data_IF_344221310495
#
_entry.id   IF_344221310495
#
_cell.length_a   1.000
_cell.length_b   1.000
_cell.length_c   1.000
_cell.angle_alpha   90.00
_cell.angle_beta   90.00
_cell.angle_gamma   90.00
#
_symmetry.space_group_name_H-M   'P 1'
#
loop_
_entity.id
_entity.type
_entity.pdbx_description
1 polymer ?
#
# COMPACT_ATOMS: atom_id res chain seq x y z
N UNK A 1 23.85 9.70 -2.76
CA UNK A 1 23.59 8.28 -3.62
C UNK A 1 21.96 7.96 -3.94
N UNK A 2 21.61 7.59 -5.07
CA UNK A 2 20.39 7.76 -5.24
C UNK A 2 20.15 5.87 -5.25
N UNK A 3 19.29 5.35 -4.13
CA UNK A 3 18.69 4.06 -4.93
C UNK A 3 17.76 4.08 -5.57
N UNK A 4 17.83 2.92 -6.67
CA UNK A 4 16.70 2.88 -7.84
C UNK A 4 15.62 1.82 -7.31
N UNK A 5 14.67 2.91 -7.53
CA UNK A 5 13.53 1.31 -6.99
C UNK A 5 13.22 0.29 -8.00
N UNK A 6 13.46 -1.27 -7.83
CA UNK A 6 12.95 -1.71 -9.19
C UNK A 6 11.75 -2.45 -8.81
N UNK A 7 10.59 -2.50 -7.74
CA UNK A 7 10.28 -3.62 -7.70
C UNK A 7 8.57 -2.52 -7.05
N UNK A 8 7.69 -1.89 -7.25
CA UNK A 8 6.32 -1.40 -6.68
C UNK A 8 5.77 -2.48 -6.52
N UNK A 9 4.88 -2.90 -5.41
CA UNK A 9 3.89 -3.44 -4.79
C UNK A 9 2.77 -2.72 -4.36
N UNK A 10 2.14 -2.60 -5.58
CA UNK A 10 0.49 -1.95 -5.06
C UNK A 10 -0.47 -2.40 -4.74
N UNK A 11 -1.20 -2.49 -3.48
CA UNK A 11 -1.92 -3.06 -2.67
C UNK A 11 -3.04 -2.42 -2.56
N UNK A 12 -3.95 -2.76 -3.28
CA UNK A 12 -5.63 -2.35 -2.95
C UNK A 12 -6.22 -2.77 -1.43
N UNK A 13 -6.47 -2.09 -0.53
CA UNK A 13 -7.08 -2.70 1.11
C UNK A 13 -8.44 -1.72 1.25
N UNK A 14 -9.13 -2.63 1.82
CA UNK A 14 -10.55 -2.83 2.28
C UNK A 14 -10.86 -3.43 3.49
N UNK A 15 -11.04 -2.86 4.72
CA UNK A 15 -11.62 -3.81 5.95
C UNK A 15 -11.05 -4.53 6.24
N UNK A 16 -9.58 -4.87 6.02
CA UNK A 16 -8.90 -6.98 6.51
C UNK A 16 -7.68 -6.25 6.54
N UNK A 17 -7.88 -5.58 7.80
CA UNK A 17 -6.23 -4.89 8.41
C UNK A 17 -5.41 -6.16 8.71
N UNK A 18 -5.52 -7.74 9.24
CA UNK A 18 -4.74 -8.27 9.48
C UNK A 18 -4.48 -9.12 8.21
N UNK A 19 -4.99 -9.21 7.54
CA UNK A 19 -4.57 -9.85 6.11
C UNK A 19 -3.49 -8.71 5.30
N UNK A 20 -3.45 -7.30 5.22
CA UNK A 20 -3.14 -6.45 5.01
C UNK A 20 -1.80 -6.47 5.36
N UNK A 21 -1.60 -6.61 7.20
CA UNK A 21 -0.15 -6.68 7.83
C UNK A 21 0.53 -7.92 7.29
N UNK A 22 -0.09 -8.98 7.42
CA UNK A 22 0.34 -10.41 6.59
C UNK A 22 1.08 -10.22 5.08
N UNK A 23 0.40 -9.36 4.52
CA UNK A 23 0.63 -9.38 3.11
C UNK A 23 2.14 -8.31 3.45
N UNK A 24 2.16 -7.45 3.79
CA UNK A 24 3.41 -6.78 4.01
C UNK A 24 4.47 -7.63 4.63
N UNK A 25 4.07 -7.88 5.96
CA UNK A 25 4.73 -8.99 6.05
C UNK A 25 5.65 -9.65 5.10
N UNK A 26 5.32 -10.22 4.37
CA UNK A 26 5.53 -11.16 3.17
C UNK A 26 6.31 -10.90 1.76
N UNK A 27 6.54 -9.35 2.36
CA UNK A 27 7.67 -8.66 1.13
C UNK A 27 9.04 -8.66 1.93
N UNK A 28 9.97 -9.13 1.07
CA UNK A 28 11.03 -8.70 1.51
C UNK A 28 11.34 -7.36 1.70
N UNK A 29 12.33 -6.96 2.86
CA UNK A 29 12.32 -5.30 2.94
C UNK A 29 13.61 -5.19 2.56
N UNK A 30 13.22 -4.60 1.38
CA UNK A 30 14.92 -4.06 0.42
C UNK A 30 14.73 -2.78 -0.02
N UNK A 31 16.10 -2.18 -0.25
CA UNK A 31 15.69 -0.65 -0.36
C UNK A 31 15.28 -0.19 -1.95
N UNK A 32 15.30 -1.62 -2.76
CA UNK A 32 14.86 -1.03 -4.38
C UNK A 32 13.48 -1.39 -4.08
N UNK A 33 12.77 -1.67 -3.11
CA UNK A 33 11.32 -2.49 -3.11
C UNK A 33 10.21 -0.88 -2.47
N UNK A 34 9.68 -0.69 -3.35
CA UNK A 34 8.31 0.49 -2.78
C UNK A 34 7.19 -0.06 -2.60
N UNK A 35 6.03 -0.10 -1.24
CA UNK A 35 4.87 -0.41 -0.85
C UNK A 35 3.83 0.51 -1.10
N UNK A 36 3.02 0.45 -2.02
CA UNK A 36 2.47 1.36 -1.97
C UNK A 36 0.82 0.54 -1.60
N UNK A 37 -0.10 1.15 -0.44
CA UNK A 37 -1.15 0.88 -0.21
C UNK A 37 -2.01 1.87 -0.45
N UNK A 38 -3.49 1.49 -1.00
CA UNK A 38 -4.43 2.47 -1.47
C UNK A 38 -5.59 1.97 -0.51
N UNK A 39 -5.87 2.34 0.60
CA UNK A 39 -7.58 2.00 1.11
C UNK A 39 -8.30 2.72 0.52
N UNK A 40 -9.14 2.10 0.35
CA UNK A 40 -10.31 2.50 -0.56
C UNK A 40 -11.45 2.48 0.35
N UNK A 41 -11.39 3.64 1.15
CA UNK A 41 -13.23 3.80 2.22
C UNK A 41 -12.74 2.46 3.12
N UNK A 42 -12.64 2.09 3.95
CA UNK A 42 -12.42 1.36 5.22
C UNK A 42 -13.18 2.23 6.36
N UNK A 43 -13.78 1.23 6.79
CA UNK A 43 -14.95 1.71 7.97
C UNK A 43 -13.90 2.03 9.31
N UNK A 44 -14.24 3.20 9.88
CA UNK A 44 -13.48 3.38 11.12
C UNK A 44 -13.71 2.11 12.39
N UNK A 45 -14.52 1.51 11.90
CA UNK A 45 -14.84 0.65 13.47
C UNK A 45 -14.40 -0.73 13.24
N UNK A 46 -13.55 -1.47 11.68
CA UNK A 46 -13.20 -2.26 11.19
C UNK A 46 -11.40 -1.59 11.27
N UNK A 47 -10.70 -0.71 11.00
CA UNK A 47 -9.40 -0.19 10.87
C UNK A 47 -9.30 1.12 11.89
N UNK A 48 -8.47 1.02 12.38
CA UNK A 48 -7.32 1.49 12.95
C UNK A 48 -7.42 2.81 12.56
N UNK A 49 -7.05 4.11 12.21
CA UNK A 49 -5.95 4.47 11.39
C UNK A 49 -5.38 5.19 11.51
N UNK A 50 -5.03 5.20 12.79
CA UNK A 50 -3.88 5.90 13.43
C UNK A 50 -2.59 4.95 14.01
N UNK A 51 -2.89 3.42 13.69
CA UNK A 51 -2.19 2.04 13.87
C UNK A 51 -2.25 1.55 12.49
N UNK A 52 -2.39 2.04 11.20
CA UNK A 52 -2.55 1.54 9.93
C UNK A 52 -1.68 0.57 9.84
N UNK A 53 -1.74 -0.90 9.11
CA UNK A 53 -0.81 -1.00 8.91
C UNK A 53 0.09 -0.54 7.83
N UNK A 54 1.61 -0.58 8.01
CA UNK A 54 2.57 -0.29 7.50
C UNK A 54 2.92 1.20 7.25
N UNK A 55 1.92 2.03 7.94
CA UNK A 55 2.09 3.51 8.00
C UNK A 55 3.41 3.88 8.53
N UNK A 56 4.10 3.27 9.67
CA UNK A 56 5.32 4.04 10.26
C UNK A 56 6.33 3.08 9.79
N UNK A 57 6.64 1.92 8.47
CA UNK A 57 7.49 1.45 8.01
C UNK A 57 8.63 1.92 6.38
N UNK A 58 9.64 2.24 6.67
CA UNK A 58 10.50 2.47 5.88
C UNK A 58 9.92 1.70 4.52
N UNK A 59 10.05 2.63 3.37
CA UNK A 59 9.64 2.21 2.13
C UNK A 59 8.50 1.58 2.04
N UNK A 60 6.98 2.23 2.84
CA UNK A 60 5.98 2.08 2.85
C UNK A 60 4.97 3.31 2.72
N UNK A 61 4.58 3.50 1.15
CA UNK A 61 3.60 4.36 1.55
C UNK A 61 2.27 4.29 1.15
N UNK A 62 0.95 5.08 2.33
CA UNK A 62 0.24 4.92 2.44
C UNK A 62 -0.63 5.57 1.74
N UNK A 63 -2.03 5.78 1.00
CA UNK A 63 -2.74 6.94 0.58
C UNK A 63 -4.61 5.99 1.23
N UNK A 64 -4.95 7.17 1.09
CA UNK A 64 -6.29 6.74 1.73
C UNK A 64 -7.53 7.80 0.43
N UNK A 65 -8.55 6.89 0.11
CA UNK A 65 -9.25 7.50 -0.97
C UNK A 65 -10.70 7.37 -0.26
N UNK A 66 -11.60 7.97 -0.05
CA UNK A 66 -12.84 7.99 0.41
C UNK A 66 -13.96 7.52 -0.78
N UNK A 67 -13.28 7.56 -2.02
CA UNK A 67 -14.69 7.33 -2.76
C UNK A 67 -15.41 5.79 -3.35
N UNK A 68 -14.84 4.53 -2.69
CA UNK A 68 -15.52 3.23 -2.56
C UNK A 68 -15.66 3.15 -4.15
N UNK A 69 -14.62 2.98 -4.74
CA UNK A 69 -14.99 2.54 -5.99
C UNK A 69 -14.12 1.44 -6.23
N UNK A 70 -13.59 0.66 -5.33
CA UNK A 70 -13.36 -1.27 -5.22
C UNK A 70 -11.77 -0.94 -6.05
N UNK A 71 -11.27 -2.29 -5.86
CA UNK A 71 -9.77 -2.34 -5.77
C UNK A 71 -9.02 -2.26 -7.11
N UNK A 72 -9.88 -1.97 -8.45
CA UNK A 72 -9.22 -1.71 -9.66
C UNK A 72 -9.08 0.16 -9.24
N UNK A 73 -10.28 0.65 -9.03
CA UNK A 73 -9.59 2.00 -9.00
C UNK A 73 -9.08 2.46 -7.79
N UNK A 74 -8.55 1.72 -6.41
CA UNK A 74 -7.35 1.84 -5.95
C UNK A 74 -6.37 1.34 -6.62
N UNK A 75 -6.23 0.57 -7.27
CA UNK A 75 -5.03 -0.25 -7.92
C UNK A 75 -4.75 0.96 -8.89
N UNK A 76 -5.35 1.66 -9.52
CA UNK A 76 -5.11 2.70 -10.62
C UNK A 76 -4.48 3.75 -9.75
N UNK A 77 -4.94 4.26 -8.81
CA UNK A 77 -4.51 5.29 -8.05
C UNK A 77 -2.78 5.18 -7.25
N UNK A 78 -2.81 3.92 -7.26
CA UNK A 78 -1.44 3.14 -6.19
C UNK A 78 -0.46 3.74 -8.09
N UNK A 79 -0.78 2.78 -9.22
CA UNK A 79 0.34 3.07 -10.19
C UNK A 79 0.45 4.62 -10.36
N UNK A 80 0.09 5.28 -10.00
CA UNK A 80 0.09 7.14 -10.47
C UNK A 80 1.34 7.62 -9.62
N UNK A 81 1.67 6.46 -8.00
CA UNK A 81 2.97 6.71 -7.47
C UNK A 81 4.03 6.27 -7.60
N UNK A 82 4.36 5.19 -8.15
CA UNK A 82 4.62 3.49 -8.58
C UNK A 82 6.21 3.91 -9.06
N UNK A 83 7.25 3.86 -8.61
CA UNK A 83 8.25 4.41 -9.60
C UNK A 83 9.62 3.45 -9.92
N UNK A 84 8.83 2.23 -9.50
CA UNK A 84 9.44 0.71 -9.40
C UNK A 84 9.69 0.60 -11.42
N UNK A 85 10.11 -0.04 -11.55
CA UNK A 85 10.56 -1.22 -12.80
C UNK A 85 9.76 -2.03 -13.33
N UNK A 86 9.39 -2.41 -12.47
CA UNK A 86 8.16 -3.90 -12.26
C UNK A 86 7.33 -3.73 -11.05
N UNK A 87 6.02 -3.27 -11.52
CA UNK A 87 4.49 -3.70 -10.65
C UNK A 87 4.28 -4.89 -10.45
N UNK A 88 3.89 -5.19 -8.98
CA UNK A 88 3.53 -6.14 -8.42
C UNK A 88 2.00 -6.04 -8.05
#
# INVERSE_FOLDING_TARGET
MEIEINYSFIIPHRNVPHLLQRCIDSIPKRDDIQIIIVDDNSDPKIVNFECFPGLNEKCVEVYFTKEGKGAGYARNIGLTYAQGKWFV
#
